data_IF_287207788761
#
_entry.id   IF_287207788761
#
_cell.length_a   1.000
_cell.length_b   1.000
_cell.length_c   1.000
_cell.angle_alpha   90.00
_cell.angle_beta   90.00
_cell.angle_gamma   90.00
#
_symmetry.space_group_name_H-M   'P 1'
#
loop_
_entity.id
_entity.type
_entity.pdbx_description
1 polymer ?
#
# COMPACT_ATOMS: atom_id res chain seq x y z
N UNK A 1 7.83 -5.78 41.09
CA UNK A 1 8.38 -4.61 39.69
C UNK A 1 9.53 -5.47 39.17
N UNK A 2 8.67 -6.26 37.57
CA UNK A 2 9.93 -6.41 36.99
C UNK A 2 9.42 -6.20 35.92
N UNK A 3 10.48 -4.75 35.35
CA UNK A 3 10.16 -4.03 34.17
C UNK A 3 11.58 -4.40 33.35
N UNK A 4 11.20 -5.55 32.45
CA UNK A 4 11.70 -5.96 31.14
C UNK A 4 12.24 -4.85 30.30
N UNK A 5 13.26 -4.49 29.77
CA UNK A 5 13.40 -3.37 28.87
C UNK A 5 12.83 -4.26 27.69
N UNK A 6 11.86 -3.28 26.77
CA UNK A 6 10.88 -3.71 25.42
C UNK A 6 12.18 -3.19 24.41
N UNK A 7 13.04 -4.06 24.10
CA UNK A 7 14.00 -3.80 23.14
C UNK A 7 13.01 -3.48 21.49
N UNK A 8 12.87 -2.28 21.61
CA UNK A 8 12.00 -1.46 20.15
C UNK A 8 13.40 -1.70 18.91
N UNK A 9 13.18 -2.59 18.01
CA UNK A 9 13.74 -3.01 16.80
C UNK A 9 14.00 -1.59 16.07
N UNK A 10 14.76 -0.98 16.16
CA UNK A 10 14.69 0.27 15.12
C UNK A 10 15.77 -0.37 14.00
N UNK A 11 14.56 -0.88 13.29
CA UNK A 11 14.71 -1.38 12.09
C UNK A 11 14.21 -0.18 11.18
N UNK A 12 15.39 0.65 11.12
CA UNK A 12 15.22 2.03 10.12
C UNK A 12 15.36 1.88 8.49
N UNK A 13 14.86 0.47 8.15
CA UNK A 13 15.44 0.19 6.92
C UNK A 13 14.57 -1.14 6.05
N UNK A 14 13.26 -0.73 5.96
CA UNK A 14 11.93 -1.46 5.04
C UNK A 14 12.02 -2.23 4.42
N UNK A 15 12.81 -1.01 3.15
CA UNK A 15 13.00 -1.19 1.83
C UNK A 15 13.95 0.02 1.46
N UNK A 16 15.31 -0.15 1.20
CA UNK A 16 16.03 0.93 0.53
C UNK A 16 16.06 1.18 -0.71
N UNK A 17 15.45 0.01 -1.90
CA UNK A 17 15.39 0.95 -3.04
C UNK A 17 14.66 1.36 -3.25
N UNK A 18 13.34 1.68 -2.59
CA UNK A 18 11.96 2.94 -2.90
C UNK A 18 12.32 3.86 -2.10
N UNK A 19 13.39 3.86 -1.15
CA UNK A 19 13.33 5.05 -0.25
C UNK A 19 14.48 5.84 -1.40
N UNK A 20 15.15 4.79 -1.56
CA UNK A 20 16.50 5.67 -2.23
C UNK A 20 16.17 6.50 -3.84
N UNK A 21 15.16 5.74 -4.42
CA UNK A 21 14.44 6.20 -5.38
C UNK A 21 13.57 7.89 -5.16
N UNK A 22 13.05 7.91 -3.69
CA UNK A 22 12.29 8.65 -4.04
C UNK A 22 13.14 10.17 -3.54
N UNK A 23 13.87 9.81 -2.24
CA UNK A 23 15.10 10.38 -2.17
C UNK A 23 16.05 11.15 -3.05
N UNK A 24 16.40 10.69 -4.19
CA UNK A 24 17.28 10.61 -5.19
C UNK A 24 15.92 11.70 -6.47
N UNK A 25 15.02 11.38 -6.55
CA UNK A 25 14.14 12.16 -7.34
C UNK A 25 13.93 14.04 -6.85
N UNK A 26 13.33 13.23 -5.43
CA UNK A 26 13.58 14.79 -4.60
C UNK A 26 15.09 15.85 -5.01
N UNK A 27 15.92 15.08 -4.41
CA UNK A 27 18.03 15.91 -5.08
C UNK A 27 17.71 16.26 -6.15
N UNK A 28 17.53 15.60 -7.12
CA UNK A 28 17.50 15.39 -8.81
C UNK A 28 16.59 16.88 -9.06
N UNK A 29 15.23 17.47 -8.93
CA UNK A 29 14.53 17.88 -8.85
C UNK A 29 14.85 19.09 -8.23
N UNK A 30 15.65 19.24 -6.78
CA UNK A 30 16.28 19.99 -6.71
C UNK A 30 17.52 20.89 -6.77
N UNK A 31 18.23 20.08 -7.66
CA UNK A 31 19.62 20.35 -8.37
C UNK A 31 19.32 21.12 -9.63
N UNK A 32 17.88 20.63 -10.71
CA UNK A 32 17.46 21.00 -11.67
C UNK A 32 17.00 22.37 -11.33
N UNK A 33 16.16 22.56 -10.04
CA UNK A 33 15.51 23.83 -9.80
C UNK A 33 16.87 24.80 -9.34
N UNK A 34 17.98 24.39 -8.47
CA UNK A 34 18.75 25.50 -8.55
C UNK A 34 19.72 25.61 -9.67
N UNK A 35 20.24 25.02 -10.91
CA UNK A 35 20.84 24.87 -11.56
C UNK A 35 19.95 26.35 -12.33
N UNK A 36 18.58 25.85 -12.56
CA UNK A 36 17.96 26.72 -13.67
C UNK A 36 17.77 28.44 -13.35
N UNK A 37 17.48 28.07 -12.06
CA UNK A 37 17.63 29.83 -11.10
C UNK A 37 18.95 30.16 -11.03
N UNK A 38 19.72 29.42 -10.44
CA UNK A 38 21.45 29.90 -10.72
C UNK A 38 21.93 30.53 -11.53
N UNK A 39 21.31 29.63 -12.91
CA UNK A 39 22.26 29.87 -14.13
C UNK A 39 21.00 31.39 -14.88
N UNK A 40 19.97 31.66 -14.57
CA UNK A 40 19.31 32.95 -14.63
C UNK A 40 19.86 33.89 -14.01
N UNK A 41 20.04 34.21 -12.42
CA UNK A 41 20.56 35.05 -11.81
C UNK A 41 21.39 35.42 -12.43
N UNK A 42 22.53 34.62 -12.87
CA UNK A 42 24.39 34.81 -13.24
C UNK A 42 23.47 35.60 -14.83
N UNK A 43 23.05 34.87 -15.44
CA UNK A 43 22.98 35.63 -16.97
C UNK A 43 22.14 36.96 -16.76
N UNK A 44 21.32 37.42 -16.47
CA UNK A 44 20.42 38.72 -16.15
C UNK A 44 21.39 39.78 -15.11
N UNK A 45 21.91 38.94 -14.09
CA UNK A 45 22.44 39.92 -13.20
C UNK A 45 24.18 40.66 -14.21
N UNK A 46 24.96 39.48 -14.78
CA UNK A 46 26.09 39.60 -15.76
C UNK A 46 25.53 40.43 -16.86
N UNK A 47 24.37 40.76 -17.39
CA UNK A 47 23.96 41.33 -18.10
C UNK A 47 24.02 42.68 -18.05
N UNK A 48 23.12 42.94 -16.74
CA UNK A 48 23.14 44.12 -16.12
C UNK A 48 24.06 44.89 -15.66
N UNK A 49 25.56 44.11 -15.35
CA UNK A 49 26.52 44.88 -15.05
C UNK A 49 27.68 45.43 -16.21
N UNK A 50 27.11 44.67 -17.20
CA UNK A 50 28.10 44.92 -18.81
C UNK A 50 27.03 46.45 -19.45
N UNK A 51 25.93 46.27 -18.90
CA UNK A 51 25.26 47.50 -19.58
C UNK A 51 25.42 48.74 -18.56
N UNK A 52 25.62 48.65 -17.22
CA UNK A 52 25.82 49.91 -16.59
C UNK A 52 27.40 49.94 -16.46
N UNK A 53 28.72 50.03 -17.47
CA UNK A 53 29.92 49.95 -17.70
C UNK A 53 30.32 50.23 -15.95
N UNK A 54 30.19 49.46 -14.57
CA UNK A 54 30.70 50.21 -13.76
C UNK A 54 31.47 48.37 -13.25
N UNK A 55 33.06 48.51 -13.77
CA UNK A 55 34.17 47.56 -13.39
C UNK A 55 34.06 46.95 -11.86
N UNK A 56 33.57 48.14 -10.93
CA UNK A 56 33.47 47.37 -9.41
C UNK A 56 31.88 46.95 -9.21
N UNK A 57 31.57 46.19 -10.12
CA UNK A 57 30.09 45.40 -9.65
C UNK A 57 30.80 43.59 -10.04
N UNK A 58 32.03 43.76 -10.80
CA UNK A 58 31.95 42.14 -11.35
C UNK A 58 32.94 41.46 -9.82
N UNK A 59 33.66 41.82 -8.77
CA UNK A 59 34.18 41.17 -7.86
C UNK A 59 33.26 40.75 -6.60
N UNK A 60 31.88 42.06 -6.65
CA UNK A 60 30.90 41.65 -5.84
C UNK A 60 29.98 40.68 -6.06
N UNK A 61 29.42 40.74 -7.45
CA UNK A 61 28.82 39.08 -8.36
C UNK A 61 29.52 38.02 -7.56
N UNK A 62 30.82 37.74 -7.88
CA UNK A 62 31.94 36.68 -7.73
C UNK A 62 31.46 36.51 -5.79
N UNK A 63 31.52 37.59 -5.07
CA UNK A 63 31.19 37.29 -3.85
C UNK A 63 29.70 36.81 -3.41
N UNK A 64 28.71 37.51 -3.91
CA UNK A 64 27.40 37.30 -3.83
C UNK A 64 27.64 35.66 -4.51
N UNK A 65 27.72 35.25 -5.48
CA UNK A 65 27.78 33.63 -6.32
C UNK A 65 28.33 32.78 -4.98
N UNK A 66 29.82 32.80 -4.68
CA UNK A 66 30.29 32.22 -3.90
C UNK A 66 29.00 32.10 -2.40
N UNK A 67 28.52 33.08 -1.74
CA UNK A 67 27.73 32.86 -0.45
C UNK A 67 26.42 32.82 -0.80
N UNK A 68 25.80 32.86 -1.92
CA UNK A 68 24.57 31.79 -2.56
C UNK A 68 25.19 30.47 -2.97
N UNK A 69 26.32 30.16 -3.10
CA UNK A 69 26.62 28.69 -3.48
C UNK A 69 26.67 27.66 -1.71
N UNK A 70 26.88 28.63 -1.01
CA UNK A 70 27.15 28.13 0.40
C UNK A 70 26.33 27.92 1.24
N UNK A 71 24.89 28.94 0.94
CA UNK A 71 23.81 28.93 1.24
C UNK A 71 22.58 27.57 0.68
N UNK A 72 22.71 26.76 -0.64
CA UNK A 72 22.41 25.93 -1.43
C UNK A 72 22.97 25.01 -1.04
N UNK A 73 24.02 24.83 -0.79
CA UNK A 73 25.00 23.22 0.22
C UNK A 73 24.26 23.31 1.75
N UNK A 74 23.77 24.24 2.23
CA UNK A 74 23.21 24.10 3.46
C UNK A 74 21.32 24.01 2.98
N UNK A 75 20.76 24.33 2.32
CA UNK A 75 19.66 23.83 1.91
C UNK A 75 19.57 22.21 1.40
N UNK A 76 20.41 22.29 1.03
CA UNK A 76 20.41 20.73 0.35
C UNK A 76 20.80 19.81 1.50
N UNK A 77 21.94 19.98 2.50
CA UNK A 77 21.77 18.84 3.42
C UNK A 77 19.95 19.20 3.92
N UNK A 78 19.55 20.34 4.45
CA UNK A 78 18.39 20.08 5.19
C UNK A 78 16.95 19.41 4.66
N UNK A 79 16.78 19.41 3.04
CA UNK A 79 16.21 18.97 2.09
C UNK A 79 16.52 17.56 2.10
N UNK A 80 17.79 16.80 2.22
CA UNK A 80 17.94 15.26 2.34
C UNK A 80 17.60 15.05 3.68
N UNK A 81 17.72 15.72 4.42
CA UNK A 81 17.10 15.39 6.01
C UNK A 81 15.73 14.85 5.95
N UNK A 82 15.32 15.91 5.42
CA UNK A 82 13.77 16.27 5.39
C UNK A 82 12.74 14.56 4.23
N UNK A 83 13.73 14.65 3.15
CA UNK A 83 13.37 13.95 2.24
C UNK A 83 13.71 12.01 3.08
N UNK A 84 14.76 11.71 4.19
CA UNK A 84 14.71 10.82 4.40
C UNK A 84 13.46 10.73 5.58
N UNK A 85 12.97 11.57 6.41
CA UNK A 85 12.06 11.42 7.46
C UNK A 85 10.53 11.39 6.53
N UNK A 86 10.71 11.97 5.52
CA UNK A 86 8.97 11.92 4.65
C UNK A 86 8.91 10.51 3.83
N UNK A 87 10.17 10.25 3.37
CA UNK A 87 10.43 8.76 2.67
C UNK A 87 10.16 7.82 3.61
N UNK A 88 10.44 7.83 5.02
CA UNK A 88 9.70 6.75 5.88
C UNK A 88 8.83 6.81 6.35
N UNK A 89 7.66 7.81 6.12
CA UNK A 89 6.22 7.75 6.43
C UNK A 89 5.69 6.61 5.00
N UNK A 90 6.32 7.13 4.05
CA UNK A 90 5.72 6.14 3.14
C UNK A 90 6.41 4.76 2.78
N UNK A 91 7.66 4.16 2.90
CA UNK A 91 8.11 3.48 2.73
C UNK A 91 7.87 1.93 3.71
N UNK A 92 7.38 2.53 4.90
CA UNK A 92 7.14 1.15 5.87
C UNK A 92 5.60 1.27 5.83
N UNK A 93 4.42 1.76 5.49
CA UNK A 93 2.94 1.77 5.20
C UNK A 93 3.10 0.42 3.68
N UNK A 94 3.88 1.05 2.96
CA UNK A 94 4.02 0.66 1.61
C UNK A 94 4.57 -1.08 1.49
N UNK A 95 5.28 -0.80 2.42
CA UNK A 95 5.95 -2.45 2.91
C UNK A 95 4.88 -3.38 3.76
N UNK A 96 3.94 -2.74 4.53
CA UNK A 96 2.90 -3.26 5.37
C UNK A 96 1.78 -3.43 4.81
N UNK A 97 1.44 -3.17 3.24
CA UNK A 97 0.33 -3.35 2.60
C UNK A 97 0.88 -4.66 1.87
N UNK A 98 2.32 -4.70 0.75
CA UNK A 98 1.95 -5.83 0.09
C UNK A 98 2.80 -7.12 1.17
N UNK A 99 3.10 -6.84 2.49
CA UNK A 99 3.07 -8.33 3.33
C UNK A 99 1.20 -8.27 3.58
N UNK A 100 0.43 -7.67 3.41
CA UNK A 100 -0.86 -8.12 3.93
C UNK A 100 -1.31 -8.78 2.64
N UNK A 101 -1.01 -8.12 1.68
CA UNK A 101 -1.59 -8.69 0.24
C UNK A 101 -1.23 -9.99 -0.12
N UNK A 102 0.08 -10.26 0.38
CA UNK A 102 0.58 -12.16 0.51
C UNK A 102 -0.13 -13.06 1.34
N UNK A 103 -0.34 -12.07 2.65
CA UNK A 103 -1.16 -12.75 3.40
C UNK A 103 -2.72 -13.37 3.06
N UNK A 104 -3.17 -12.45 2.43
CA UNK A 104 -4.70 -12.32 2.05
C UNK A 104 -4.38 -13.46 0.67
N UNK A 105 -3.91 -13.40 -0.32
CA UNK A 105 -3.35 -13.76 -1.39
C UNK A 105 -3.91 -15.62 -0.89
N UNK A 106 -2.90 -15.85 0.54
CA UNK A 106 -2.93 -17.25 0.92
C UNK A 106 -4.02 -17.87 1.89
N UNK A 107 -4.67 -16.73 1.48
CA UNK A 107 -6.27 -17.16 2.03
C UNK A 107 -6.47 -16.53 3.42
N UNK A 108 -5.49 -15.85 4.31
CA UNK A 108 -5.95 -15.49 5.24
C UNK A 108 -6.19 -14.11 5.70
N UNK A 109 -7.95 -13.88 5.46
CA UNK A 109 -8.56 -13.11 5.57
C UNK A 109 -9.40 -12.35 6.68
N UNK A 110 -8.28 -13.16 7.91
CA UNK A 110 -8.36 -12.44 9.55
C UNK A 110 -7.64 -10.86 9.62
N UNK A 111 -6.45 -11.22 8.78
CA UNK A 111 -5.37 -10.44 8.93
C UNK A 111 -5.85 -8.70 8.55
N UNK A 112 -5.47 -7.91 9.45
CA UNK A 112 -5.87 -6.78 8.90
C UNK A 112 -4.21 -5.50 9.74
N UNK A 113 -3.98 -4.40 8.24
CA UNK A 113 -3.47 -3.42 8.35
C UNK A 113 -3.52 -2.37 9.70
N UNK A 114 -2.82 -2.49 10.31
CA UNK A 114 -2.60 -1.06 10.96
C UNK A 114 -1.38 -0.12 10.92
N UNK A 115 -1.78 0.81 10.67
CA UNK A 115 -0.83 1.88 10.59
C UNK A 115 -0.54 2.89 12.11
N UNK A 116 0.93 3.52 12.08
CA UNK A 116 1.07 4.60 13.17
C UNK A 116 0.39 5.41 12.90
N UNK A 117 -0.18 6.46 14.27
CA UNK A 117 -0.50 8.06 13.55
C UNK A 117 1.06 8.56 13.34
N UNK A 118 0.52 9.38 12.48
CA UNK A 118 1.17 10.52 11.67
C UNK A 118 1.80 9.23 10.25
N UNK A 119 1.88 8.44 10.04
CA UNK A 119 1.93 7.40 8.60
C UNK A 119 0.88 8.55 7.95
N UNK A 120 1.57 8.13 6.93
CA UNK A 120 1.16 7.49 5.37
C UNK A 120 0.23 6.82 5.26
N UNK A 121 -0.57 7.22 4.39
CA UNK A 121 -1.27 6.07 3.74
C UNK A 121 -2.93 5.11 4.82
N UNK A 122 -3.01 6.42 5.79
CA UNK A 122 -4.20 6.03 6.58
C UNK A 122 -5.51 5.73 5.89
N UNK A 123 -5.54 6.36 4.97
CA UNK A 123 -6.90 6.14 4.40
C UNK A 123 -7.02 5.01 3.37
N UNK A 124 -5.86 4.62 2.94
CA UNK A 124 -5.90 3.05 2.44
C UNK A 124 -5.74 1.87 3.28
N UNK A 125 -5.34 2.09 4.14
CA UNK A 125 -5.75 1.36 5.17
C UNK A 125 -7.15 0.57 5.52
N UNK A 126 -7.56 2.10 5.58
CA UNK A 126 -9.19 1.85 6.44
C UNK A 126 -9.88 1.35 4.87
N UNK A 127 -9.89 1.23 3.66
CA UNK A 127 -10.47 0.81 2.52
C UNK A 127 -9.96 -0.87 2.18
N UNK A 128 -8.40 -0.66 2.82
CA UNK A 128 -7.69 -2.33 2.57
C UNK A 128 -8.45 -3.02 3.25
N UNK A 129 -8.50 -2.53 4.96
CA UNK A 129 -9.55 -3.78 5.55
C UNK A 129 -10.90 -3.34 5.57
N UNK A 130 -11.80 -2.70 4.63
CA UNK A 130 -12.81 -2.90 4.60
C UNK A 130 -13.01 -4.06 3.15
N UNK A 131 -11.93 -3.63 1.88
CA UNK A 131 -12.16 -4.91 1.28
C UNK A 131 -12.09 -6.42 1.72
N UNK A 132 -10.95 -6.73 2.30
CA UNK A 132 -10.76 -7.71 3.34
C UNK A 132 -11.76 -8.12 4.26
N UNK A 133 -12.26 -7.36 4.86
CA UNK A 133 -13.81 -7.26 5.87
C UNK A 133 -14.71 -8.27 4.76
N UNK A 134 -15.23 -7.72 3.58
CA UNK A 134 -16.31 -7.91 2.45
C UNK A 134 -15.85 -9.29 1.96
N UNK A 135 -14.76 -9.29 1.52
CA UNK A 135 -14.27 -10.36 1.18
C UNK A 135 -14.50 -12.05 2.04
N UNK A 136 -13.92 -11.79 3.44
CA UNK A 136 -14.43 -12.63 4.61
C UNK A 136 -15.59 -13.05 4.47
N UNK A 137 -16.70 -11.85 4.62
CA UNK A 137 -17.70 -12.00 4.85
C UNK A 137 -18.67 -13.20 3.81
N UNK A 138 -18.20 -13.07 2.53
CA UNK A 138 -18.92 -13.50 1.38
C UNK A 138 -17.60 -14.87 1.50
N UNK A 139 -16.78 -15.33 1.56
CA UNK A 139 -16.28 -16.80 1.70
C UNK A 139 -17.14 -17.44 2.99
N UNK A 140 -17.28 -16.23 4.18
CA UNK A 140 -17.68 -17.16 5.62
C UNK A 140 -19.21 -17.81 5.51
N UNK A 141 -20.10 -16.86 4.31
CA UNK A 141 -21.32 -17.23 3.64
C UNK A 141 -21.57 -18.41 2.71
N UNK A 142 -20.38 -18.39 1.96
CA UNK A 142 -20.38 -19.74 0.96
C UNK A 142 -20.09 -21.00 1.74
N UNK A 143 -19.25 -20.46 2.74
CA UNK A 143 -18.43 -22.04 3.76
C UNK A 143 -19.57 -22.62 4.46
N UNK A 144 -20.69 -21.24 5.29
CA UNK A 144 -22.09 -22.00 5.89
C UNK A 144 -23.05 -22.63 4.57
N UNK A 145 -23.01 -21.85 3.86
CA UNK A 145 -23.80 -22.94 2.56
C UNK A 145 -23.11 -24.34 2.43
N UNK A 146 -22.22 -24.28 1.89
CA UNK A 146 -21.21 -25.81 1.58
C UNK A 146 -21.64 -26.50 2.34
N UNK A 147 -21.71 -26.44 3.96
CA UNK A 147 -21.78 -26.93 5.31
C UNK A 147 -23.33 -27.54 5.37
N UNK A 148 -23.88 -26.79 4.69
CA UNK A 148 -25.41 -26.74 4.84
C UNK A 148 -25.61 -28.21 3.37
N UNK A 149 -24.79 -27.74 2.49
CA UNK A 149 -25.10 -28.60 1.46
C UNK A 149 -24.02 -30.49 1.56
N UNK A 150 -23.21 -30.23 2.19
CA UNK A 150 -22.49 -31.36 3.03
C UNK A 150 -23.13 -32.13 3.83
N UNK A 151 -24.21 -31.62 4.18
CA UNK A 151 -25.21 -31.95 5.30
C UNK A 151 -26.59 -33.09 4.58
N UNK A 152 -27.01 -31.93 3.39
CA UNK A 152 -28.20 -32.48 2.99
C UNK A 152 -28.10 -33.97 2.12
N UNK A 153 -26.32 -33.53 1.53
CA UNK A 153 -26.24 -34.83 0.80
C UNK A 153 -25.78 -36.25 1.38
N UNK A 154 -25.23 -36.15 2.72
CA UNK A 154 -25.12 -36.89 3.78
C UNK A 154 -26.68 -37.76 4.17
N UNK A 155 -27.67 -36.84 4.29
CA UNK A 155 -28.82 -37.48 4.62
C UNK A 155 -29.85 -38.50 3.34
N UNK A 156 -29.24 -37.71 2.00
CA UNK A 156 -29.83 -38.51 0.66
C UNK A 156 -28.84 -39.83 0.57
N UNK A 157 -27.52 -39.93 0.23
CA UNK A 157 -26.85 -40.93 0.53
C UNK A 157 -27.05 -42.11 1.65
N UNK A 158 -27.56 -41.60 2.52
CA UNK A 158 -27.90 -42.75 4.00
C UNK A 158 -29.40 -43.01 3.29
N UNK A 159 -30.20 -42.48 2.97
CA UNK A 159 -31.77 -42.89 2.25
C UNK A 159 -31.08 -43.71 1.22
N UNK A 160 -30.79 -43.43 0.38
CA UNK A 160 -30.01 -44.13 -1.11
C UNK A 160 -29.51 -45.17 -0.51
N UNK A 161 -28.83 -45.95 0.44
CA UNK A 161 -28.16 -46.91 1.02
C UNK A 161 -29.41 -47.89 1.87
N UNK A 162 -30.22 -47.80 1.42
CA UNK A 162 -31.58 -48.72 1.99
C UNK A 162 -31.78 -49.62 1.08
N UNK A 163 -31.95 -50.88 1.09
CA UNK A 163 -32.02 -51.63 -0.19
C UNK A 163 -33.96 -51.56 -0.92
N UNK A 164 -34.84 -51.21 -0.44
CA UNK A 164 -36.07 -50.62 -1.12
C UNK A 164 -36.72 -49.17 -0.73
N UNK A 165 -35.91 -48.60 -1.80
CA UNK A 165 -36.10 -46.98 -2.23
C UNK A 165 -37.61 -47.11 -3.05
N UNK A 166 -38.85 -46.87 -2.47
CA UNK A 166 -39.94 -46.65 -3.42
C UNK A 166 -39.80 -45.47 -4.46
N UNK A 167 -40.36 -45.34 -5.79
CA UNK A 167 -40.67 -44.49 -6.51
C UNK A 167 -40.55 -43.39 -6.01
N UNK A 168 -41.72 -43.22 -4.74
CA UNK A 168 -42.21 -41.50 -4.17
C UNK A 168 -40.76 -41.30 -3.35
N UNK A 169 -40.28 -41.61 -2.87
CA UNK A 169 -38.89 -41.47 -2.09
C UNK A 169 -38.08 -40.61 -3.58
N UNK A 170 -37.82 -41.86 -4.69
CA UNK A 170 -36.78 -41.32 -5.44
C UNK A 170 -37.01 -39.77 -5.73
N UNK A 171 -38.81 -39.52 -6.15
CA UNK A 171 -38.94 -37.94 -6.68
C UNK A 171 -38.94 -37.31 -5.34
N UNK A 172 -38.89 -37.49 -4.26
CA UNK A 172 -38.66 -36.61 -3.44
C UNK A 172 -36.94 -36.22 -3.58
N UNK A 173 -35.79 -37.54 -3.26
CA UNK A 173 -34.49 -37.40 -3.60
C UNK A 173 -34.04 -36.14 -4.91
N UNK A 174 -34.74 -36.53 -5.82
CA UNK A 174 -34.75 -35.69 -7.05
C UNK A 174 -35.18 -34.41 -6.76
N UNK A 175 -36.29 -34.18 -5.96
CA UNK A 175 -36.56 -32.57 -5.48
C UNK A 175 -35.37 -32.17 -4.86
N UNK A 176 -34.65 -32.71 -3.91
CA UNK A 176 -33.98 -32.37 -3.00
C UNK A 176 -32.71 -32.10 -4.00
N UNK A 177 -32.12 -32.83 -4.91
CA UNK A 177 -30.69 -32.65 -5.34
C UNK A 177 -31.55 -31.20 -6.59
N UNK A 178 -32.35 -30.77 -6.90
CA UNK A 178 -32.64 -30.05 -7.41
C UNK A 178 -32.68 -28.70 -6.80
N UNK A 179 -32.70 -28.88 -5.62
CA UNK A 179 -32.67 -27.38 -4.68
C UNK A 179 -30.92 -27.67 -4.44
N UNK A 180 -30.36 -28.34 -4.15
CA UNK A 180 -28.58 -28.16 -4.00
C UNK A 180 -28.50 -27.30 -5.31
N UNK A 181 -28.74 -27.84 -6.10
CA UNK A 181 -28.28 -26.74 -8.07
C UNK A 181 -28.21 -25.77 -7.69
N UNK A 182 -29.66 -25.66 -7.41
CA UNK A 182 -30.10 -24.14 -6.92
C UNK A 182 -29.16 -23.43 -6.28
N UNK A 183 -28.81 -24.03 -5.21
CA UNK A 183 -28.19 -23.53 -3.72
C UNK A 183 -26.77 -23.24 -4.14
N UNK A 184 -26.26 -24.28 -4.95
CA UNK A 184 -24.70 -23.99 -5.56
C UNK A 184 -24.70 -23.35 -6.53
N UNK A 185 -25.33 -22.95 -7.62
CA UNK A 185 -25.60 -21.93 -8.68
C UNK A 185 -25.38 -20.44 -7.91
N UNK A 186 -26.11 -20.52 -6.56
CA UNK A 186 -26.31 -19.32 -5.69
C UNK A 186 -24.82 -18.57 -5.47
N UNK A 187 -24.24 -19.82 -5.14
CA UNK A 187 -22.98 -19.56 -4.14
C UNK A 187 -22.02 -18.92 -5.93
N UNK A 188 -21.91 -19.93 -6.96
CA UNK A 188 -21.26 -19.23 -7.77
C UNK A 188 -21.86 -17.91 -8.80
N UNK A 189 -22.60 -17.54 -8.17
CA UNK A 189 -22.61 -16.14 -8.86
C UNK A 189 -22.48 -15.11 -8.00
N UNK A 190 -22.06 -15.38 -7.01
CA UNK A 190 -21.90 -14.20 -5.72
C UNK A 190 -20.27 -13.08 -6.02
N UNK A 191 -19.54 -13.96 -7.09
CA UNK A 191 -18.19 -13.55 -7.62
C UNK A 191 -18.29 -13.12 -9.04
N UNK A 192 -18.10 -11.65 -9.80
CA UNK A 192 -17.81 -12.06 -10.99
C UNK A 192 -16.42 -12.87 -11.63
N UNK A 193 -16.66 -14.31 -12.07
CA UNK A 193 -15.26 -14.74 -12.09
C UNK A 193 -15.21 -14.63 -13.78
#
# INVERSE_FOLDING_TARGET
MDDKPKYKRRIVIIKRALQFKYIAIVLISMVLVAFTVGWDVYYTVGRAIMELETPGLYPIMVKINNLMLGKLAVLLVIVFIIAIFVSHKFAGPIFKFERSCDTVADGDLTYRVHLRSGDELVELQDKFNGMVSEIQKKISGDKDSVKIVVEKLSVISSRLSQKNISPSELSEILGQINGIIAELNKISSGFKI
#
